data_IF_597168352139
#
_entry.id   IF_597168352139
#
_cell.length_a   1.000
_cell.length_b   1.000
_cell.length_c   1.000
_cell.angle_alpha   90.00
_cell.angle_beta   90.00
_cell.angle_gamma   90.00
#
_symmetry.space_group_name_H-M   'P 1'
#
loop_
_entity.id
_entity.type
_entity.pdbx_description
1 polymer ?
#
# COMPACT_ATOMS: atom_id res chain seq x y z
N UNK A 1 -6.34 -15.66 -7.88
CA UNK A 1 -5.87 -14.35 -8.72
C UNK A 1 -4.39 -14.49 -8.13
N UNK A 2 -3.26 -15.39 -8.52
CA UNK A 2 -2.00 -15.70 -7.59
C UNK A 2 -1.35 -15.19 -8.78
N UNK A 3 -0.83 -13.47 -8.44
CA UNK A 3 0.32 -12.80 -9.47
C UNK A 3 1.25 -12.33 -8.51
N UNK A 4 2.09 -13.20 -7.85
CA UNK A 4 3.60 -12.24 -7.00
C UNK A 4 3.73 -11.40 -8.24
N UNK A 5 3.29 -10.49 -8.82
CA UNK A 5 3.45 -9.62 -10.16
C UNK A 5 4.96 -8.67 -9.75
N UNK A 6 5.95 -9.40 -10.03
CA UNK A 6 7.34 -8.23 -10.38
C UNK A 6 6.99 -6.87 -10.89
N UNK A 7 6.69 -5.98 -10.51
CA UNK A 7 6.46 -4.72 -11.25
C UNK A 7 8.33 -4.43 -11.51
N UNK A 8 8.24 -4.28 -13.19
CA UNK A 8 8.95 -3.65 -13.29
C UNK A 8 9.85 -2.57 -12.57
N UNK A 9 10.97 -2.40 -12.77
CA UNK A 9 11.64 -0.92 -12.24
C UNK A 9 11.41 0.34 -13.23
N UNK A 10 11.12 -0.09 -14.19
CA UNK A 10 10.67 1.10 -14.93
C UNK A 10 9.44 2.00 -15.14
N UNK A 11 8.18 0.69 -14.47
CA UNK A 11 6.75 1.35 -14.06
C UNK A 11 7.20 1.92 -12.05
N UNK A 12 7.68 1.72 -11.82
CA UNK A 12 8.10 2.33 -10.55
C UNK A 12 8.41 4.34 -9.99
N UNK A 13 7.88 5.06 -10.28
CA UNK A 13 8.66 6.60 -10.11
C UNK A 13 8.87 6.19 -8.93
N UNK A 14 8.18 5.64 -7.93
CA UNK A 14 8.75 6.05 -6.22
C UNK A 14 8.30 4.98 -5.49
N UNK A 15 8.60 4.56 -4.61
CA UNK A 15 8.75 3.79 -3.05
C UNK A 15 7.14 4.22 -2.14
N UNK A 16 7.37 5.31 -2.06
CA UNK A 16 6.75 6.16 -1.51
C UNK A 16 5.01 6.23 -1.63
N UNK A 17 4.10 6.39 -1.12
CA UNK A 17 2.55 6.19 -1.07
C UNK A 17 2.36 7.39 -1.28
N UNK A 18 2.08 7.69 -2.60
CA UNK A 18 1.29 9.04 -2.89
C UNK A 18 -0.45 9.16 -2.90
N UNK A 19 -1.07 8.15 -1.86
CA UNK A 19 -2.45 7.73 -1.76
C UNK A 19 -3.17 7.84 -2.97
N UNK A 20 -2.39 6.80 -4.33
CA UNK A 20 -2.97 7.55 -5.62
C UNK A 20 -4.01 5.73 -6.08
N UNK A 21 -4.12 5.12 -5.00
CA UNK A 21 -4.66 3.34 -4.72
C UNK A 21 -4.37 2.70 -5.98
N UNK A 22 -4.01 2.76 -6.95
CA UNK A 22 -3.22 2.31 -7.66
C UNK A 22 -2.84 0.74 -7.30
N UNK A 23 -1.75 1.43 -6.52
CA UNK A 23 -0.56 0.21 -5.49
C UNK A 23 -1.70 -1.07 -4.34
N UNK A 24 -2.79 -0.37 -4.02
CA UNK A 24 -3.77 -1.16 -3.30
C UNK A 24 -4.68 -1.96 -3.75
N UNK A 25 -4.78 -2.11 -4.86
CA UNK A 25 -5.10 -3.06 -5.58
C UNK A 25 -4.65 -4.13 -5.87
N UNK A 26 -3.75 -4.39 -6.57
CA UNK A 26 -2.64 -5.35 -6.91
C UNK A 26 -1.67 -5.28 -6.10
N UNK A 27 -1.44 -4.66 -4.99
CA UNK A 27 0.37 -5.13 -4.56
C UNK A 27 0.26 -4.99 -3.00
N UNK A 28 0.76 -5.69 -2.24
CA UNK A 28 0.97 -5.65 -0.85
C UNK A 28 2.12 -4.53 -0.72
N UNK A 29 1.94 -3.38 -0.17
CA UNK A 29 2.72 -2.09 -0.24
C UNK A 29 2.91 -2.03 1.28
N UNK A 30 4.01 -2.02 1.47
CA UNK A 30 4.73 -1.36 3.46
C UNK A 30 4.90 0.19 3.12
N UNK A 31 3.97 0.34 4.57
CA UNK A 31 4.35 1.94 4.72
C UNK A 31 4.97 1.94 5.74
N UNK A 32 5.84 3.35 5.26
CA UNK A 32 6.71 3.87 6.35
C UNK A 32 5.71 4.38 7.25
N UNK A 33 5.83 4.64 8.72
CA UNK A 33 5.51 4.94 10.00
C UNK A 33 5.10 6.30 9.99
N UNK A 34 5.43 7.07 9.01
CA UNK A 34 4.80 8.93 8.48
C UNK A 34 4.01 8.49 7.86
N UNK A 35 4.03 7.61 6.59
CA UNK A 35 2.92 7.16 5.46
C UNK A 35 1.68 6.24 6.13
N UNK A 36 2.19 5.56 7.18
CA UNK A 36 0.80 4.81 8.70
C UNK A 36 -0.08 5.83 8.53
N UNK A 37 0.57 7.04 9.27
CA UNK A 37 0.35 8.24 10.32
C UNK A 37 -0.40 9.00 9.44
N UNK A 38 0.02 9.29 8.27
CA UNK A 38 -0.78 9.93 7.14
C UNK A 38 -2.29 9.38 6.80
N UNK A 39 -1.65 8.36 6.26
CA UNK A 39 -3.04 7.30 5.02
C UNK A 39 -4.36 7.27 6.68
N UNK A 40 -3.63 7.24 7.94
CA UNK A 40 -4.70 6.37 9.09
C UNK A 40 -5.52 7.62 9.52
N UNK A 41 -4.81 8.80 9.61
CA UNK A 41 -5.98 10.08 9.81
C UNK A 41 -6.58 10.69 8.70
N UNK A 42 -6.82 9.98 7.20
CA UNK A 42 -6.96 10.90 6.41
C UNK A 42 -8.51 9.81 5.95
N UNK A 43 -8.09 8.31 6.00
CA UNK A 43 -9.14 7.49 5.41
C UNK A 43 -9.34 6.53 7.06
N UNK A 44 -8.80 6.22 7.89
CA UNK A 44 -8.91 5.49 8.72
C UNK A 44 -8.31 4.25 9.23
N UNK A 45 -8.09 4.11 9.96
CA UNK A 45 -7.57 2.32 10.64
C UNK A 45 -7.96 1.59 9.46
N UNK A 46 -9.14 1.37 9.31
CA UNK A 46 -9.21 -0.26 8.52
C UNK A 46 -9.00 -0.38 6.85
N UNK A 47 -7.95 0.88 6.49
CA UNK A 47 -7.28 0.50 5.52
C UNK A 47 -5.95 0.30 5.65
N UNK A 48 -5.82 -0.36 7.00
CA UNK A 48 -4.39 -0.61 7.21
C UNK A 48 -4.28 -2.48 6.81
N UNK A 49 -3.20 -2.62 7.05
CA UNK A 49 -3.04 -4.57 7.35
C UNK A 49 -2.10 -4.62 8.17
N UNK A 50 -1.42 -5.08 9.76
CA UNK A 50 -0.16 -5.57 9.73
C UNK A 50 0.20 -6.94 9.59
N UNK A 51 1.66 -6.92 9.37
CA UNK A 51 2.45 -7.98 9.42
C UNK A 51 3.66 -8.41 8.93
N UNK A 52 4.36 -9.21 10.16
CA UNK A 52 6.15 -9.36 10.11
C UNK A 52 6.36 -8.09 10.57
N UNK A 53 5.86 -7.48 11.83
CA UNK A 53 6.38 -6.33 12.38
C UNK A 53 6.22 -4.82 11.85
N UNK A 54 5.61 -4.96 10.41
CA UNK A 54 5.04 -3.69 9.22
C UNK A 54 3.89 -3.35 9.38
N UNK A 55 3.18 -2.31 8.79
CA UNK A 55 2.23 -2.30 8.52
C UNK A 55 2.26 -2.28 6.32
N UNK A 56 1.08 -2.58 6.44
CA UNK A 56 0.82 -2.47 4.63
C UNK A 56 -0.58 -1.86 4.60
N UNK A 57 -0.31 -1.29 3.36
CA UNK A 57 -1.90 -0.78 2.40
C UNK A 57 -2.95 -2.20 2.82
N UNK A 58 -3.94 -2.18 3.00
CA UNK A 58 -5.17 -3.14 2.95
C UNK A 58 -5.39 -2.76 1.42
N UNK A 59 -5.35 -4.23 1.01
CA UNK A 59 -5.92 -4.81 -1.00
C UNK A 59 -7.43 -4.02 -0.30
N UNK A 60 -7.94 -3.23 -1.42
CA UNK A 60 -9.57 -3.02 -1.53
C UNK A 60 -9.67 -3.13 -3.23
N UNK A 61 -10.64 -3.74 -3.61
CA UNK A 61 -11.06 -3.98 -4.59
C UNK A 61 -11.54 -2.62 -5.74
N UNK A 62 -11.68 -1.24 -4.81
CA UNK A 62 -12.01 -0.14 -5.12
C UNK A 62 -10.91 1.15 -5.60
N UNK A 63 -9.68 0.40 -4.88
CA UNK A 63 -8.11 0.85 -4.93
C UNK A 63 -8.45 2.70 -3.42
#
# INVERSE_FOLDING_TARGET
MNNSALIPWTEVSSWSCKACGNCCIGYRVPLKMDEMIRVSNQYGGDVLEYGLGKAYLRNQSNG
#
